data_IF_678746392760
#
_entry.id   IF_678746392760
#
_cell.length_a   1.000
_cell.length_b   1.000
_cell.length_c   1.000
_cell.angle_alpha   90.00
_cell.angle_beta   90.00
_cell.angle_gamma   90.00
#
_symmetry.space_group_name_H-M   'P 1'
#
loop_
_entity.id
_entity.type
_entity.pdbx_description
1 polymer ?
#
# COMPACT_ATOMS: atom_id res chain seq x y z
N UNK A 1 -5.20 -33.98 -32.87
CA UNK A 1 -6.02 -33.66 -31.68
C UNK A 1 -5.82 -32.66 -30.81
N UNK A 2 -6.10 -31.30 -30.26
CA UNK A 2 -5.80 -30.15 -29.85
C UNK A 2 -6.17 -30.28 -28.16
N UNK A 3 -5.58 -30.38 -27.44
CA UNK A 3 -5.18 -30.77 -26.03
C UNK A 3 -6.48 -29.66 -25.87
N UNK A 4 -7.35 -30.05 -25.34
CA UNK A 4 -8.48 -28.93 -24.55
C UNK A 4 -8.34 -28.65 -22.91
N UNK A 5 -7.18 -27.23 -22.67
CA UNK A 5 -6.87 -26.85 -21.68
C UNK A 5 -8.19 -27.13 -20.81
N UNK A 6 -8.10 -27.64 -19.51
CA UNK A 6 -9.22 -27.69 -18.83
C UNK A 6 -9.22 -26.10 -18.27
N UNK A 7 -10.62 -25.81 -18.32
CA UNK A 7 -10.74 -24.48 -17.71
C UNK A 7 -10.52 -24.63 -16.50
N UNK A 8 -9.55 -24.47 -16.02
CA UNK A 8 -9.46 -24.19 -14.27
C UNK A 8 -9.99 -23.07 -14.00
N UNK A 9 -11.03 -22.95 -13.48
CA UNK A 9 -11.73 -21.81 -12.52
C UNK A 9 -10.88 -21.03 -12.40
N UNK A 10 -10.66 -19.99 -12.92
CA UNK A 10 -9.94 -18.69 -12.61
C UNK A 10 -11.31 -17.62 -12.11
N UNK A 11 -11.31 -17.90 -11.04
CA UNK A 11 -12.15 -16.56 -10.59
C UNK A 11 -11.65 -15.48 -11.43
N UNK A 12 -12.87 -14.52 -11.82
CA UNK A 12 -12.73 -13.07 -12.55
C UNK A 12 -12.11 -12.58 -11.65
N UNK A 13 -11.28 -11.97 -12.23
CA UNK A 13 -10.39 -10.87 -11.41
C UNK A 13 -11.54 -9.67 -11.10
N UNK A 14 -11.80 -9.54 -10.03
CA UNK A 14 -12.13 -8.66 -8.97
C UNK A 14 -12.10 -7.11 -9.68
N UNK A 15 -13.08 -6.42 -10.25
CA UNK A 15 -13.50 -5.57 -10.63
C UNK A 15 -12.09 -4.18 -10.35
N UNK A 16 -12.33 -3.77 -11.70
CA UNK A 16 -10.76 -2.18 -11.67
C UNK A 16 -11.30 -1.64 -10.66
N UNK A 17 -10.27 -1.65 -9.40
CA UNK A 17 -10.32 -0.18 -8.59
C UNK A 17 -9.63 0.51 -8.59
N UNK A 18 -10.62 1.83 -8.58
CA UNK A 18 -9.95 3.30 -8.80
C UNK A 18 -9.02 3.25 -7.65
N UNK A 19 -7.71 3.36 -7.61
CA UNK A 19 -6.51 3.93 -6.54
C UNK A 19 -6.49 5.62 -5.88
N UNK A 20 -6.55 6.11 -5.26
CA UNK A 20 -6.35 7.21 -5.43
C UNK A 20 -4.51 7.88 -4.43
N UNK A 21 -3.65 8.50 -5.55
CA UNK A 21 -2.49 7.99 -5.21
C UNK A 21 -1.96 9.30 -4.89
N UNK A 22 -1.00 10.04 -4.38
CA UNK A 22 -0.07 11.07 -4.40
C UNK A 22 0.75 11.97 -5.80
N UNK A 23 0.21 13.03 -6.35
CA UNK A 23 1.63 12.90 -7.49
C UNK A 23 2.70 12.65 -7.38
N UNK A 24 3.62 11.80 -8.29
CA UNK A 24 4.55 11.17 -8.01
C UNK A 24 5.13 9.70 -8.05
N UNK A 25 3.94 9.40 -7.09
CA UNK A 25 3.46 7.67 -7.32
C UNK A 25 3.99 7.20 -8.06
N UNK A 26 3.63 7.15 -8.81
CA UNK A 26 3.63 6.69 -10.67
C UNK A 26 5.48 6.92 -10.96
N UNK A 27 6.05 7.94 -10.54
CA UNK A 27 7.37 7.79 -10.59
C UNK A 27 8.25 6.67 -9.93
N UNK A 28 7.50 6.50 -8.77
CA UNK A 28 8.31 5.89 -7.65
C UNK A 28 8.09 4.12 -7.95
N UNK A 29 6.77 4.26 -8.79
CA UNK A 29 6.35 2.62 -9.01
C UNK A 29 7.16 2.41 -10.31
N UNK A 30 7.52 3.33 -11.04
CA UNK A 30 8.24 3.10 -12.07
C UNK A 30 10.09 2.81 -11.94
N UNK A 31 10.31 3.62 -10.85
CA UNK A 31 12.04 3.49 -10.03
C UNK A 31 11.76 1.87 -9.63
N UNK A 32 11.01 1.52 -8.89
CA UNK A 32 10.81 0.09 -8.31
C UNK A 32 10.75 -1.11 -8.90
N UNK A 33 10.11 -0.48 -10.45
CA UNK A 33 10.15 -1.79 -11.35
C UNK A 33 11.83 -1.63 -11.65
N UNK A 34 12.32 -0.54 -12.06
CA UNK A 34 14.06 -0.39 -12.39
C UNK A 34 14.97 -1.13 -11.69
N UNK A 35 15.15 -0.52 -10.69
CA UNK A 35 15.61 -1.25 -9.51
C UNK A 35 15.34 -2.71 -9.43
N UNK A 36 14.06 -3.41 -9.57
CA UNK A 36 13.66 -4.99 -9.89
C UNK A 36 14.27 -5.37 -10.96
N UNK A 37 14.62 -4.97 -12.03
CA UNK A 37 15.33 -4.47 -13.08
C UNK A 37 16.97 -4.80 -12.90
N UNK A 38 17.31 -4.44 -12.66
CA UNK A 38 18.80 -4.13 -12.20
C UNK A 38 19.23 -5.09 -11.54
N UNK A 39 18.50 -5.30 -10.34
CA UNK A 39 18.44 -6.55 -9.45
C UNK A 39 18.40 -8.03 -9.86
N UNK A 40 17.79 -8.24 -11.08
CA UNK A 40 17.38 -9.47 -11.68
C UNK A 40 18.83 -9.63 -12.93
N UNK A 41 19.27 -8.32 -13.27
CA UNK A 41 20.62 -8.82 -13.96
C UNK A 41 21.53 -8.65 -13.43
N UNK A 42 22.08 -8.40 -11.85
CA UNK A 42 22.80 -8.27 -11.50
C UNK A 42 22.33 -10.22 -10.65
N UNK A 43 21.71 -10.61 -10.07
CA UNK A 43 21.30 -12.13 -9.50
C UNK A 43 21.43 -13.01 -10.96
N UNK A 44 21.18 -13.04 -11.74
CA UNK A 44 21.80 -13.49 -13.24
C UNK A 44 23.71 -13.49 -13.34
N UNK A 45 24.08 -12.49 -12.91
CA UNK A 45 25.83 -12.46 -13.17
C UNK A 45 26.14 -13.49 -12.01
N UNK A 46 25.51 -13.52 -10.77
CA UNK A 46 25.64 -14.22 -9.63
C UNK A 46 25.59 -15.53 -9.75
N UNK A 47 24.36 -15.83 -10.63
CA UNK A 47 24.12 -17.46 -11.01
C UNK A 47 25.05 -17.95 -12.18
N UNK A 48 25.44 -16.77 -12.88
CA UNK A 48 26.82 -17.57 -14.13
C UNK A 48 28.05 -17.74 -13.36
N UNK A 49 28.72 -17.12 -12.38
CA UNK A 49 29.69 -17.45 -11.62
C UNK A 49 29.71 -18.34 -10.50
N UNK A 50 28.17 -18.19 -9.90
CA UNK A 50 28.30 -19.67 -9.00
C UNK A 50 28.01 -21.07 -10.01
N UNK A 51 27.86 -21.00 -11.43
CA UNK A 51 27.87 -21.82 -12.14
C UNK A 51 29.63 -21.95 -12.49
N UNK A 52 30.11 -21.28 -12.61
CA UNK A 52 31.82 -21.34 -12.92
C UNK A 52 32.20 -22.00 -11.51
N UNK A 53 31.68 -21.57 -10.47
CA UNK A 53 32.76 -22.68 -9.38
C UNK A 53 32.57 -23.88 -9.47
N UNK A 54 32.16 -24.66 -9.92
CA UNK A 54 31.81 -26.32 -10.26
C UNK A 54 30.75 -27.03 -9.64
N UNK A 55 30.70 -28.38 -9.54
CA UNK A 55 29.84 -29.28 -8.86
C UNK A 55 28.86 -29.24 -8.88
N UNK A 56 27.42 -28.49 -10.00
CA UNK A 56 26.30 -28.35 -9.94
C UNK A 56 25.19 -28.92 -8.51
N UNK A 57 25.36 -29.80 -7.90
CA UNK A 57 24.30 -31.29 -6.98
C UNK A 57 24.70 -30.19 -5.96
N UNK A 58 25.88 -30.17 -5.46
CA UNK A 58 25.81 -29.10 -4.02
C UNK A 58 25.90 -27.36 -4.13
N UNK A 59 26.06 -27.02 -4.79
CA UNK A 59 26.09 -25.54 -5.23
C UNK A 59 24.58 -24.73 -4.42
N UNK A 60 25.07 -24.37 -3.21
CA UNK A 60 23.98 -24.10 -2.39
C UNK A 60 23.49 -22.40 -3.08
N UNK A 61 25.15 -21.79 -3.78
CA UNK A 61 24.52 -20.13 -4.62
C UNK A 61 24.07 -20.36 -5.45
N UNK A 62 24.23 -21.36 -6.37
CA UNK A 62 23.29 -21.29 -7.63
C UNK A 62 22.23 -22.18 -7.40
N UNK A 63 21.62 -22.55 -6.23
CA UNK A 63 20.22 -22.76 -5.76
C UNK A 63 19.32 -21.68 -5.33
N UNK A 64 20.19 -20.96 -4.07
CA UNK A 64 19.42 -19.46 -3.68
C UNK A 64 19.35 -18.31 -4.88
N UNK A 65 20.65 -18.36 -6.16
CA UNK A 65 20.63 -17.35 -6.71
C UNK A 65 19.53 -17.22 -8.04
N UNK A 66 19.12 -18.99 -8.20
CA UNK A 66 18.03 -19.10 -8.57
C UNK A 66 16.57 -18.99 -8.47
N UNK A 67 16.48 -19.16 -7.04
CA UNK A 67 15.19 -19.03 -6.28
C UNK A 67 15.24 -17.45 -6.21
N UNK A 68 16.03 -16.73 -5.83
CA UNK A 68 16.38 -15.21 -5.89
C UNK A 68 15.66 -14.56 -6.93
N UNK A 69 16.27 -15.01 -8.64
CA UNK A 69 15.78 -14.81 -9.88
C UNK A 69 13.99 -15.13 -9.85
N UNK A 70 13.77 -16.26 -9.18
CA UNK A 70 12.35 -16.43 -9.20
C UNK A 70 11.94 -15.95 -8.48
N UNK A 71 11.72 -15.20 -6.94
CA UNK A 71 11.33 -14.05 -6.66
C UNK A 71 11.12 -12.73 -7.00
N UNK A 72 12.09 -12.36 -7.88
CA UNK A 72 11.91 -11.07 -8.46
C UNK A 72 11.32 -11.07 -9.43
N UNK A 73 11.08 -12.04 -10.37
CA UNK A 73 10.04 -12.32 -11.69
C UNK A 73 8.69 -12.47 -10.64
N UNK A 74 8.33 -13.11 -10.11
CA UNK A 74 7.20 -12.90 -9.00
C UNK A 74 6.93 -12.02 -9.04
N UNK A 75 7.67 -11.21 -8.48
CA UNK A 75 7.17 -9.66 -7.84
C UNK A 75 6.79 -8.61 -8.74
N UNK A 76 8.42 -8.52 -9.97
CA UNK A 76 7.87 -8.27 -10.73
C UNK A 76 6.16 -8.08 -11.75
N UNK A 77 5.98 -9.42 -12.17
CA UNK A 77 5.40 -9.96 -12.57
C UNK A 77 3.61 -9.58 -11.95
N UNK A 78 4.15 -9.47 -10.78
CA UNK A 78 2.68 -8.73 -9.54
C UNK A 78 2.61 -7.17 -9.78
N UNK A 79 3.80 -6.41 -9.73
CA UNK A 79 3.55 -5.04 -9.86
C UNK A 79 3.39 -5.00 -11.10
N UNK A 80 3.69 -5.69 -12.26
CA UNK A 80 3.07 -5.03 -13.72
C UNK A 80 1.46 -5.49 -13.47
N UNK A 81 1.09 -6.51 -13.28
CA UNK A 81 -0.81 -7.02 -13.00
C UNK A 81 -1.19 -5.82 -11.92
N UNK A 82 -0.41 -5.20 -11.03
CA UNK A 82 -1.33 -4.21 -10.45
C UNK A 82 -1.77 -2.86 -11.12
N UNK A 83 -0.44 -2.83 -11.57
CA UNK A 83 -0.17 -1.21 -13.14
C UNK A 83 -1.58 -1.22 -13.66
N UNK A 84 -1.43 -2.78 -14.64
CA UNK A 84 -2.01 -2.92 -15.29
C UNK A 84 -3.63 -2.71 -15.51
N UNK A 85 -3.99 -3.73 -13.70
CA UNK A 85 -5.19 -3.59 -13.65
C UNK A 85 -6.07 -2.23 -13.07
N UNK A 86 -5.35 -2.28 -12.26
CA UNK A 86 -5.78 -0.93 -11.54
C UNK A 86 -6.24 0.93 -12.10
N UNK A 87 -6.86 1.61 -11.79
CA UNK A 87 -6.73 3.17 -12.42
C UNK A 87 -6.33 3.81 -11.29
N UNK A 88 -5.09 4.59 -11.31
CA UNK A 88 -4.22 5.63 -10.23
C UNK A 88 -4.84 6.92 -10.71
N UNK A 89 -5.10 7.69 -9.60
CA UNK A 89 -5.80 8.96 -9.58
C UNK A 89 -4.89 9.88 -8.62
N UNK A 90 -4.25 10.62 -9.23
CA UNK A 90 -3.76 11.58 -8.66
C UNK A 90 -4.18 12.67 -8.30
N UNK A 91 -4.05 12.49 -6.50
CA UNK A 91 -4.84 13.30 -5.42
C UNK A 91 -4.04 14.40 -4.57
N UNK A 92 -3.65 15.56 -4.72
CA UNK A 92 -3.44 16.41 -3.37
C UNK A 92 -4.28 16.67 -2.20
N UNK A 93 -4.55 15.91 -1.12
CA UNK A 93 -5.03 16.37 0.01
C UNK A 93 -5.07 17.81 0.19
N UNK A 94 -3.82 18.56 -0.27
CA UNK A 94 -4.01 19.81 0.37
C UNK A 94 -4.69 20.41 -0.78
N UNK A 95 -5.13 20.03 -1.67
CA UNK A 95 -5.99 21.02 -2.63
C UNK A 95 -7.27 20.56 -2.84
N UNK A 96 -7.59 18.88 -2.89
CA UNK A 96 -8.75 18.64 -2.60
C UNK A 96 -9.83 19.10 -1.28
N UNK A 97 -9.01 19.47 -0.06
CA UNK A 97 -10.04 20.06 1.02
C UNK A 97 -9.43 21.13 0.84
N UNK A 98 -10.37 22.19 0.35
CA UNK A 98 -10.75 23.55 0.27
C UNK A 98 -11.69 24.17 0.49
N UNK A 99 -12.85 23.08 0.91
CA UNK A 99 -14.34 23.28 1.44
C UNK A 99 -14.42 22.55 2.77
N UNK A 100 -14.93 22.82 3.78
CA UNK A 100 -15.21 21.94 4.74
C UNK A 100 -16.23 20.99 4.05
N UNK A 101 -16.38 20.17 4.48
CA UNK A 101 -17.36 18.87 3.81
C UNK A 101 -18.22 18.32 5.07
N UNK A 102 -19.30 18.29 4.69
CA UNK A 102 -19.85 17.29 6.22
C UNK A 102 -20.01 16.18 5.76
N UNK A 103 -19.47 15.02 5.06
CA UNK A 103 -18.63 13.81 5.24
C UNK A 103 -17.19 13.93 5.08
N UNK A 104 -16.64 12.33 5.81
CA UNK A 104 -15.40 12.19 5.77
C UNK A 104 -15.44 11.56 3.83
N UNK A 105 -14.07 12.11 4.10
CA UNK A 105 -13.42 11.87 2.31
C UNK A 105 -11.85 11.96 2.41
N UNK A 106 -11.35 11.70 1.37
CA UNK A 106 -9.96 11.62 1.30
C UNK A 106 -9.03 12.72 1.76
N UNK A 107 -7.89 12.68 2.52
CA UNK A 107 -7.28 13.66 2.84
C UNK A 107 -7.42 14.20 4.08
N UNK A 108 -9.21 13.60 5.00
CA UNK A 108 -9.09 14.27 6.73
C UNK A 108 -8.83 13.40 7.74
N UNK A 109 -8.35 14.45 8.64
CA UNK A 109 -8.10 13.80 10.04
C UNK A 109 -9.43 13.79 10.67
N UNK A 110 -9.41 11.99 10.62
CA UNK A 110 -10.94 11.92 11.40
C UNK A 110 -10.53 11.16 12.52
N UNK A 111 -10.99 12.00 13.78
CA UNK A 111 -11.62 11.40 15.20
C UNK A 111 -12.69 10.46 14.88
N UNK A 112 -12.60 9.16 15.36
CA UNK A 112 -13.27 8.19 15.63
C UNK A 112 -13.37 7.07 17.10
N UNK A 113 -14.84 6.67 17.54
CA UNK A 113 -14.57 6.15 18.40
C UNK A 113 -15.19 5.17 18.21
N UNK A 114 -14.65 3.46 18.31
CA UNK A 114 -15.18 2.31 18.05
C UNK A 114 -15.30 2.04 19.11
N UNK A 115 -16.68 1.33 19.23
CA UNK A 115 -17.15 0.54 20.36
C UNK A 115 -17.13 -1.25 19.84
N UNK A 116 -16.73 -1.65 20.64
CA UNK A 116 -16.49 -3.59 20.17
C UNK A 116 -18.07 -4.10 20.58
N UNK A 117 -18.60 -5.02 20.26
CA UNK A 117 -20.12 -5.24 20.53
C UNK A 117 -19.79 -6.42 21.76
N UNK A 118 -19.03 -6.98 21.09
CA UNK A 118 -18.59 -8.37 22.78
C UNK A 118 -17.92 -7.98 23.24
N UNK A 119 -17.31 -6.94 23.48
CA UNK A 119 -16.57 -6.45 24.96
C UNK A 119 -16.50 -5.22 25.44
N UNK A 120 -17.73 -4.12 24.76
CA UNK A 120 -17.93 -3.24 24.57
C UNK A 120 -17.23 -2.19 25.21
N UNK A 121 -15.85 -2.45 24.94
CA UNK A 121 -14.54 -1.03 24.85
C UNK A 121 -14.85 -0.75 24.04
N UNK A 122 -14.70 1.03 24.48
CA UNK A 122 -14.37 2.23 23.50
C UNK A 122 -13.08 2.58 23.64
N UNK A 123 -12.71 2.30 22.01
CA UNK A 123 -11.50 2.98 21.44
C UNK A 123 -11.54 4.33 21.15
N UNK A 124 -10.61 5.10 21.18
CA UNK A 124 -10.46 5.90 20.60
C UNK A 124 -9.70 6.45 19.51
N UNK A 125 -9.33 6.77 18.09
CA UNK A 125 -8.42 7.21 17.61
C UNK A 125 -7.97 8.18 16.22
N UNK A 126 -7.33 9.05 16.37
CA UNK A 126 -7.51 9.50 15.39
C UNK A 126 -6.31 9.66 14.26
N UNK A 127 -6.95 9.50 13.15
CA UNK A 127 -6.16 9.11 11.79
C UNK A 127 -6.45 10.30 10.83
N UNK A 128 -5.47 10.46 9.75
CA UNK A 128 -6.18 10.84 8.43
C UNK A 128 -5.62 9.72 7.50
N UNK A 129 -6.74 9.77 6.65
CA UNK A 129 -7.70 9.30 5.56
C UNK A 129 -6.25 9.71 4.92
N UNK A 130 -5.24 8.47 4.08
CA UNK A 130 -4.49 8.85 3.25
C UNK A 130 -4.46 8.25 1.93
N UNK A 131 -3.75 8.56 0.59
CA UNK A 131 -3.66 7.57 -0.23
C UNK A 131 -3.17 6.28 -0.14
N UNK A 132 -3.01 5.82 -1.06
CA UNK A 132 -2.40 4.13 -1.13
C UNK A 132 -1.01 3.97 -1.38
N UNK A 133 -0.86 3.27 -0.39
CA UNK A 133 0.97 2.77 -0.06
C UNK A 133 1.25 4.15 1.26
N UNK A 134 0.85 4.72 1.79
CA UNK A 134 0.76 5.82 3.15
C UNK A 134 0.68 5.04 4.13
N UNK A 135 1.46 4.76 5.00
CA UNK A 135 1.06 4.52 6.59
C UNK A 135 2.29 5.12 7.04
N UNK A 136 2.14 6.06 8.21
CA UNK A 136 3.21 7.21 9.12
C UNK A 136 2.47 7.06 10.21
N UNK A 137 2.94 7.13 11.15
CA UNK A 137 2.54 7.84 12.45
C UNK A 137 3.03 9.23 13.45
N UNK A 138 2.66 9.90 13.57
CA UNK A 138 3.18 11.35 13.82
C UNK A 138 3.35 11.15 15.61
N UNK A 139 4.23 10.75 16.04
CA UNK A 139 4.29 10.52 17.81
C UNK A 139 4.36 11.91 18.34
N UNK A 140 4.42 13.28 17.27
CA UNK A 140 4.58 14.43 18.24
C UNK A 140 2.77 14.59 18.48
N UNK A 141 1.89 14.85 17.00
CA UNK A 141 0.11 14.27 16.99
C UNK A 141 -0.38 13.67 17.66
N UNK A 142 0.01 12.45 17.58
CA UNK A 142 -0.82 11.31 17.71
C UNK A 142 -1.36 10.52 16.61
N UNK A 143 -0.92 11.04 15.12
CA UNK A 143 -2.14 10.94 14.00
C UNK A 143 -1.57 10.10 13.45
N UNK A 144 -2.52 8.92 13.63
CA UNK A 144 -1.68 7.58 12.29
C UNK A 144 -2.28 7.96 10.45
N UNK A 145 -1.66 7.47 10.08
CA UNK A 145 -1.77 7.77 8.73
C UNK A 145 -2.69 6.49 8.31
N UNK A 146 -3.96 6.27 7.29
CA UNK A 146 -4.60 5.00 7.19
C UNK A 146 -4.87 5.27 5.34
N UNK A 147 -4.07 4.21 4.75
CA UNK A 147 -4.88 4.55 3.29
C UNK A 147 -6.25 4.08 2.90
N UNK A 148 -7.00 4.26 2.33
CA UNK A 148 -8.44 4.64 2.09
C UNK A 148 -8.83 2.99 1.63
N UNK A 149 -7.93 1.95 1.66
CA UNK A 149 -7.88 0.63 1.09
C UNK A 149 -8.07 0.00 2.55
N UNK A 150 -7.89 0.73 3.52
CA UNK A 150 -7.77 -0.24 4.73
C UNK A 150 -9.31 -0.24 5.25
N UNK A 151 -9.57 -1.64 5.69
CA UNK A 151 -10.77 -2.04 6.53
C UNK A 151 -11.79 -0.66 6.88
N UNK A 152 -11.12 0.00 7.81
CA UNK A 152 -11.59 0.79 8.29
C UNK A 152 -11.60 2.32 8.34
N UNK A 153 -10.75 2.40 7.37
CA UNK A 153 -11.14 3.86 6.36
C UNK A 153 -12.20 3.99 5.48
N UNK A 154 -12.50 2.58 4.53
CA UNK A 154 -13.49 2.60 3.41
C UNK A 154 -14.95 2.28 4.28
N UNK A 155 -14.55 1.97 6.03
CA UNK A 155 -16.31 1.84 6.45
C UNK A 155 -16.65 3.06 6.85
N UNK A 156 -15.56 4.34 7.23
CA UNK A 156 -15.89 5.75 7.72
C UNK A 156 -16.06 6.48 6.32
N UNK A 157 -15.17 6.56 5.18
CA UNK A 157 -15.87 7.00 4.52
C UNK A 157 -17.01 7.73 3.97
N UNK A 158 -17.47 8.43 3.54
CA UNK A 158 -18.73 9.08 3.08
C UNK A 158 -19.64 9.18 4.42
N UNK A 159 -19.28 8.23 5.77
CA UNK A 159 -19.97 8.92 6.99
C UNK A 159 -19.99 10.42 7.34
N UNK A 160 -21.57 10.77 7.87
CA UNK A 160 -21.17 11.55 8.44
C UNK A 160 -20.81 11.65 10.14
N UNK A 161 -20.40 13.27 10.70
CA UNK A 161 -20.02 13.19 12.11
C UNK A 161 -21.35 12.72 13.09
N UNK A 162 -20.92 12.33 14.32
CA UNK A 162 -22.46 11.76 15.23
C UNK A 162 -22.99 10.46 15.24
N UNK A 163 -22.61 10.02 13.42
CA UNK A 163 -23.83 9.12 13.42
C UNK A 163 -23.31 7.81 13.23
N UNK A 164 -23.65 6.51 14.35
CA UNK A 164 -23.32 5.46 14.35
C UNK A 164 -23.19 4.83 13.74
N UNK A 165 -22.39 3.88 13.38
CA UNK A 165 -22.40 2.64 11.96
C UNK A 165 -22.07 1.56 12.26
N UNK A 166 -23.01 0.65 12.27
CA UNK A 166 -22.75 -1.06 12.71
C UNK A 166 -21.26 -1.70 11.38
N UNK A 167 -20.37 -1.71 11.51
CA UNK A 167 -19.71 -2.54 10.72
C UNK A 167 -18.91 -3.65 11.02
N UNK A 168 -18.42 -4.70 10.37
CA UNK A 168 -17.92 -5.56 10.38
C UNK A 168 -16.53 -5.56 10.09
N UNK A 169 -15.44 -5.78 11.01
CA UNK A 169 -13.98 -5.23 10.81
C UNK A 169 -13.18 -7.02 11.11
N UNK A 170 -12.09 -6.93 10.44
CA UNK A 170 -11.41 -8.17 10.72
C UNK A 170 -11.76 -8.79 12.15
N UNK A 171 -11.69 -7.82 13.26
CA UNK A 171 -11.43 -8.46 14.32
C UNK A 171 -13.08 -8.53 15.52
N UNK A 172 -14.16 -8.47 14.21
CA UNK A 172 -15.77 -8.68 14.91
C UNK A 172 -16.22 -7.48 14.65
N UNK A 173 -17.48 -7.86 14.54
CA UNK A 173 -18.73 -6.62 15.17
C UNK A 173 -18.39 -5.26 15.48
N UNK A 174 -18.34 -4.25 15.12
CA UNK A 174 -17.99 -2.53 15.93
C UNK A 174 -18.90 -1.80 15.57
N UNK A 175 -19.36 -0.90 16.65
CA UNK A 175 -19.98 0.05 16.30
C UNK A 175 -18.81 1.32 15.95
N UNK A 176 -18.72 1.90 15.01
CA UNK A 176 -18.46 3.12 14.96
C UNK A 176 -18.91 4.38 14.69
N UNK A 177 -18.49 5.74 15.47
CA UNK A 177 -19.16 6.71 15.55
C UNK A 177 -17.85 7.64 15.47
N UNK A 178 -18.15 8.75 14.34
CA UNK A 178 -17.26 9.50 13.56
C UNK A 178 -17.55 10.65 14.66
N UNK A 179 -16.36 11.86 15.89
CA UNK A 179 -16.67 12.39 16.92
C UNK A 179 -16.42 13.58 15.67
N UNK A 180 -14.89 13.82 14.97
CA UNK A 180 -14.68 14.94 14.66
C UNK A 180 -14.57 14.79 12.81
N UNK A 181 -14.74 15.97 12.13
CA UNK A 181 -13.64 15.98 10.94
C UNK A 181 -13.06 17.40 10.89
N UNK A 182 -11.73 17.29 10.33
CA UNK A 182 -10.34 18.28 10.35
C UNK A 182 -10.15 18.45 9.48
N UNK A 183 -9.57 19.05 8.77
CA UNK A 183 -8.85 19.32 7.83
C UNK A 183 -7.20 19.38 8.39
N UNK A 184 -6.30 18.74 7.27
CA UNK A 184 -4.67 18.66 8.29
C UNK A 184 -4.38 20.06 8.02
N UNK A 185 -3.23 20.30 8.65
CA UNK A 185 -2.48 21.35 8.32
C UNK A 185 -1.22 20.89 7.35
N UNK A 186 -0.55 22.10 6.90
CA UNK A 186 0.51 21.62 5.79
C UNK A 186 1.34 20.64 6.82
N UNK A 187 1.88 21.52 8.08
CA UNK A 187 2.86 20.62 8.91
C UNK A 187 2.88 19.32 9.56
N UNK A 188 1.37 19.30 9.80
CA UNK A 188 1.14 17.87 9.38
C UNK A 188 1.27 16.72 8.92
N UNK A 189 0.86 17.32 7.22
CA UNK A 189 1.09 17.03 6.04
C UNK A 189 2.36 16.49 5.68
N UNK A 190 3.35 17.53 5.92
CA UNK A 190 4.47 17.73 5.61
C UNK A 190 5.00 16.34 6.45
N UNK A 191 5.24 15.79 7.45
CA UNK A 191 5.57 15.01 8.50
C UNK A 191 5.21 13.76 8.65
N UNK A 192 3.40 13.34 8.37
CA UNK A 192 2.97 12.29 7.90
C UNK A 192 3.32 11.65 7.11
N UNK A 193 3.20 12.99 5.72
CA UNK A 193 3.42 12.45 3.74
C UNK A 193 4.81 12.71 3.59
N UNK A 194 5.82 12.69 4.43
CA UNK A 194 7.23 12.47 4.32
C UNK A 194 7.70 12.13 2.93
N UNK A 195 8.51 13.36 2.06
CA UNK A 195 8.26 13.29 0.61
C UNK A 195 8.58 11.46 0.16
N UNK A 196 7.85 11.19 -0.91
CA UNK A 196 8.46 10.00 -1.77
C UNK A 196 9.60 10.38 -2.42
N UNK A 197 10.83 10.14 -1.31
CA UNK A 197 11.82 9.95 -2.21
C UNK A 197 12.02 9.14 -2.66
N UNK A 198 12.87 9.39 -3.80
CA UNK A 198 13.45 7.78 -4.44
C UNK A 198 14.42 7.27 -3.39
N UNK A 199 14.14 5.85 -3.27
CA UNK A 199 15.18 5.33 -2.06
C UNK A 199 16.74 5.91 -2.83
N UNK A 200 17.54 6.67 -2.08
CA UNK A 200 18.60 6.72 -2.13
C UNK A 200 19.49 5.77 -2.59
N UNK A 201 19.94 6.08 -3.45
CA UNK A 201 20.67 4.64 -4.16
C UNK A 201 22.00 5.18 -3.61
N UNK A 202 22.20 4.55 -2.50
CA UNK A 202 23.77 3.99 -1.93
C UNK A 202 24.52 3.00 -2.87
N UNK A 203 24.80 4.12 -3.85
CA UNK A 203 26.17 3.26 -4.63
C UNK A 203 26.95 2.75 -3.40
N UNK A 204 26.74 1.37 -2.99
CA UNK A 204 27.91 0.93 -2.29
C UNK A 204 28.79 0.58 -2.85
N UNK A 205 29.69 1.51 -3.07
CA UNK A 205 30.67 1.59 -3.54
C UNK A 205 31.62 0.86 -2.44
N UNK A 206 31.87 -0.83 -3.16
CA UNK A 206 32.78 -2.05 -2.22
C UNK A 206 33.65 -1.77 -1.82
N UNK A 207 34.14 -2.31 -0.66
CA UNK A 207 35.09 -2.06 0.45
C UNK A 207 36.07 -3.30 -0.18
#
# INVERSE_FOLDING_TARGET
>A
MPLHRKNIFRLPPPPPTTIYVRHGYNRVLAEEFEALKRKRVDLVKDKVEAHSQGDLRENFGFKAAKEAIRAVDRKMTALDRFVVRNTFIEVDPATWLTKPTPTVQLGHVVTVEKQDVGTKRKHRFTFLVATHGETATDAESGIECLPHSSPLATAILGLTPDTPTTVTLPAGEAVITVRAIRNPTQAELDRLLSPIAPPDVQDDEGE
#
